data_IF_737336477083
#
_entry.id   IF_737336477083
#
_cell.length_a   1.000
_cell.length_b   1.000
_cell.length_c   1.000
_cell.angle_alpha   90.00
_cell.angle_beta   90.00
_cell.angle_gamma   90.00
#
_symmetry.space_group_name_H-M   'P 1'
#
loop_
_entity.id
_entity.type
_entity.pdbx_description
1 polymer ?
#
# COMPACT_ATOMS: atom_id res chain seq x y z
N UNK A 1 25.60 -17.54 7.35
CA UNK A 1 24.60 -16.93 8.06
C UNK A 1 23.84 -15.91 7.20
N UNK A 2 22.66 -15.98 7.41
CA UNK A 2 22.26 -14.76 6.39
C UNK A 2 22.00 -13.26 7.42
N UNK A 3 22.61 -12.30 7.06
CA UNK A 3 22.63 -11.21 7.84
C UNK A 3 21.09 -10.81 8.07
N UNK A 4 21.06 -10.14 9.53
CA UNK A 4 19.92 -9.09 10.24
C UNK A 4 20.27 -8.12 9.83
N UNK A 5 19.67 -6.90 9.46
CA UNK A 5 19.92 -6.02 8.99
C UNK A 5 18.43 -5.12 9.99
N UNK A 6 19.16 -3.97 10.77
CA UNK A 6 18.31 -3.26 11.21
C UNK A 6 18.49 -1.71 10.70
N UNK A 7 17.70 -0.90 10.39
CA UNK A 7 17.62 0.80 10.14
C UNK A 7 16.93 1.26 10.77
N UNK A 8 17.84 2.46 12.02
CA UNK A 8 16.88 3.03 12.47
C UNK A 8 17.66 4.64 11.88
N UNK A 9 16.26 5.29 11.79
CA UNK A 9 17.11 6.99 11.63
C UNK A 9 15.32 7.82 12.40
N UNK A 10 15.72 9.06 13.19
CA UNK A 10 15.00 9.98 13.54
C UNK A 10 14.32 10.79 12.53
N UNK A 11 15.78 11.72 11.41
CA UNK A 11 14.93 12.36 10.20
C UNK A 11 15.78 11.79 9.27
N UNK A 12 15.59 12.08 8.35
CA UNK A 12 15.89 12.10 7.00
C UNK A 12 15.15 13.18 5.87
N UNK A 13 15.77 13.62 5.22
CA UNK A 13 15.20 14.42 3.98
C UNK A 13 14.85 13.57 2.85
N UNK A 14 15.52 12.80 2.33
CA UNK A 14 15.31 12.00 1.30
C UNK A 14 16.07 10.58 1.14
N UNK A 15 15.30 9.50 0.79
CA UNK A 15 16.10 8.39 0.40
C UNK A 15 16.11 7.96 -0.77
N UNK A 16 16.49 7.15 -1.25
CA UNK A 16 16.54 6.96 -2.99
C UNK A 16 17.53 5.66 -2.98
N UNK A 17 16.92 5.10 -4.27
CA UNK A 17 17.44 3.83 -4.86
C UNK A 17 18.05 2.93 -3.90
N UNK A 18 17.04 2.73 -2.75
CA UNK A 18 17.03 1.70 -1.58
C UNK A 18 16.48 0.02 -1.92
N UNK A 19 17.37 -0.81 -1.78
CA UNK A 19 17.25 -1.96 -1.50
C UNK A 19 16.98 -3.23 -0.66
N UNK A 20 16.02 -3.95 -0.08
CA UNK A 20 16.43 -4.87 0.64
C UNK A 20 16.20 -5.91 0.35
N UNK A 21 17.53 -6.23 0.22
CA UNK A 21 18.00 -8.25 -0.16
C UNK A 21 17.87 -9.16 0.72
N UNK A 22 18.25 -8.70 2.10
CA UNK A 22 18.40 -9.76 3.25
C UNK A 22 17.11 -9.36 4.33
N UNK A 23 17.14 -10.13 5.32
CA UNK A 23 15.79 -9.98 6.22
C UNK A 23 16.01 -8.72 7.01
N UNK A 24 15.41 -7.70 6.61
CA UNK A 24 15.90 -6.35 7.26
C UNK A 24 14.56 -5.56 7.83
N UNK A 25 14.77 -5.15 9.03
CA UNK A 25 14.10 -4.06 9.77
C UNK A 25 14.20 -2.87 9.69
N UNK A 26 13.55 -1.50 9.33
CA UNK A 26 13.46 -0.51 8.68
C UNK A 26 12.49 0.20 9.53
N UNK A 27 12.87 1.45 10.16
CA UNK A 27 11.99 2.34 11.26
C UNK A 27 12.61 3.95 11.14
N UNK A 28 11.72 4.40 10.79
CA UNK A 28 11.96 5.72 10.10
C UNK A 28 10.59 6.88 10.97
N UNK A 29 11.17 7.92 11.94
CA UNK A 29 10.29 8.63 12.63
C UNK A 29 9.78 9.64 11.79
N UNK A 30 10.49 10.42 11.02
CA UNK A 30 10.50 11.30 9.90
C UNK A 30 11.05 11.06 8.58
N UNK A 31 10.42 11.01 7.41
CA UNK A 31 11.29 10.97 5.88
C UNK A 31 10.60 11.60 5.48
N UNK A 32 11.16 12.96 4.11
CA UNK A 32 10.16 13.72 3.48
C UNK A 32 9.95 13.19 2.56
N UNK A 33 11.18 12.14 1.61
CA UNK A 33 10.46 11.81 0.50
C UNK A 33 11.43 10.38 0.55
N UNK A 34 11.10 9.14 -0.09
CA UNK A 34 11.30 7.74 -0.26
C UNK A 34 11.48 7.86 -1.72
N UNK A 35 12.34 7.44 -2.98
CA UNK A 35 12.30 6.86 -4.15
C UNK A 35 12.96 5.63 -4.36
N UNK A 36 11.64 4.99 -4.91
CA UNK A 36 13.02 3.90 -5.82
C UNK A 36 13.10 2.94 -4.73
N UNK A 37 12.08 2.12 -3.80
CA UNK A 37 12.17 1.54 -2.82
C UNK A 37 12.01 -0.02 -3.52
N UNK A 38 13.22 -0.99 -3.28
CA UNK A 38 12.60 -2.19 -3.61
C UNK A 38 12.92 -3.15 -2.05
N UNK A 39 12.16 -4.32 -2.20
CA UNK A 39 11.87 -5.26 -1.22
C UNK A 39 12.23 -6.93 -1.46
N UNK A 40 12.67 -7.80 -2.82
CA UNK A 40 12.93 -8.52 -2.47
C UNK A 40 13.31 -9.35 -1.44
N UNK A 41 13.68 -9.26 -0.51
CA UNK A 41 14.37 -10.03 0.59
C UNK A 41 12.83 -9.86 1.39
N UNK A 42 12.96 -10.32 3.24
CA UNK A 42 11.80 -10.61 4.06
C UNK A 42 12.15 -9.05 4.91
N UNK A 43 11.40 -8.05 4.88
CA UNK A 43 11.56 -7.32 5.66
C UNK A 43 10.33 -6.58 6.43
N UNK A 44 10.39 -5.96 7.21
CA UNK A 44 9.63 -4.93 7.86
C UNK A 44 9.84 -3.50 7.51
N UNK A 45 8.91 -2.71 7.36
CA UNK A 45 9.13 -1.41 7.32
C UNK A 45 8.01 -0.45 7.99
N UNK A 46 8.51 0.14 8.63
CA UNK A 46 7.78 1.26 9.69
C UNK A 46 8.02 2.77 9.21
N UNK A 47 7.09 3.18 9.26
CA UNK A 47 7.25 4.98 9.61
C UNK A 47 6.19 5.67 10.10
N UNK A 48 7.24 6.43 10.78
CA UNK A 48 5.46 7.35 11.67
C UNK A 48 5.16 8.35 10.74
N UNK A 49 5.91 9.08 10.24
CA UNK A 49 5.63 10.29 9.33
C UNK A 49 6.48 10.07 7.69
N UNK A 50 5.32 9.68 6.41
CA UNK A 50 6.46 9.68 5.10
C UNK A 50 5.83 10.72 4.66
N UNK A 51 5.80 11.85 4.03
CA UNK A 51 5.02 12.69 3.19
C UNK A 51 5.29 12.03 1.43
N UNK A 52 6.22 11.64 1.32
CA UNK A 52 5.86 11.65 -0.22
C UNK A 52 6.93 10.11 -0.66
N UNK A 53 6.46 8.64 -0.93
CA UNK A 53 6.66 7.28 -0.91
C UNK A 53 6.68 7.48 -3.53
N UNK A 54 7.39 7.44 -3.66
CA UNK A 54 7.30 7.09 -4.90
C UNK A 54 7.72 5.82 -5.62
N UNK A 55 7.40 4.92 -6.55
CA UNK A 55 7.98 3.74 -6.78
C UNK A 55 8.45 2.99 -5.60
N UNK A 56 7.47 1.84 -5.26
CA UNK A 56 7.85 0.45 -4.64
C UNK A 56 7.59 -0.39 -4.89
N UNK A 57 8.40 -1.54 -4.93
CA UNK A 57 8.01 -2.92 -5.35
C UNK A 57 8.37 -3.90 -4.28
N UNK A 58 7.53 -5.09 -4.08
CA UNK A 58 7.78 -6.05 -3.39
C UNK A 58 7.76 -6.89 -3.86
N UNK A 59 8.69 -7.52 -4.19
CA UNK A 59 9.12 -9.13 -5.09
C UNK A 59 9.05 -10.01 -3.73
N UNK A 60 9.38 -9.87 -2.60
CA UNK A 60 9.54 -10.50 -1.47
C UNK A 60 8.69 -10.73 -0.59
N UNK A 61 8.39 -11.13 1.00
CA UNK A 61 7.94 -11.11 1.96
C UNK A 61 8.02 -9.66 2.39
N UNK A 62 6.71 -8.82 2.53
CA UNK A 62 7.12 -7.52 3.42
C UNK A 62 5.90 -7.20 4.61
N UNK A 63 6.24 -6.91 5.21
CA UNK A 63 5.30 -6.07 6.15
C UNK A 63 5.52 -4.55 6.10
N UNK A 64 4.50 -4.05 5.85
CA UNK A 64 4.99 -1.85 5.73
C UNK A 64 3.80 -1.49 6.65
N UNK A 65 4.06 -0.68 7.52
CA UNK A 65 2.97 0.45 8.07
C UNK A 65 4.01 1.32 8.21
N UNK A 66 2.49 1.93 7.77
CA UNK A 66 2.83 3.54 7.89
C UNK A 66 1.60 4.55 8.99
N UNK A 67 2.40 5.20 9.79
CA UNK A 67 0.78 5.88 10.78
C UNK A 67 0.57 7.18 9.75
N UNK A 68 1.62 8.10 9.41
CA UNK A 68 1.10 8.95 8.16
C UNK A 68 2.12 9.08 6.78
N UNK A 69 0.74 8.44 5.89
CA UNK A 69 1.49 8.88 4.13
C UNK A 69 0.84 9.91 3.55
N UNK A 70 1.19 11.26 3.30
CA UNK A 70 0.62 11.75 2.49
C UNK A 70 0.50 11.32 0.84
N UNK A 71 1.47 10.80 0.37
CA UNK A 71 1.24 10.45 -0.70
C UNK A 71 1.77 9.24 -1.60
N UNK A 72 1.26 8.13 -1.61
CA UNK A 72 2.62 6.87 -2.27
C UNK A 72 1.68 6.54 -3.82
N UNK A 73 3.10 6.83 -4.58
CA UNK A 73 3.13 6.73 -5.85
C UNK A 73 3.36 5.49 -6.65
N UNK A 74 2.60 4.53 -7.38
CA UNK A 74 3.27 3.37 -7.84
C UNK A 74 3.96 2.63 -6.91
N UNK A 75 3.05 1.30 -6.58
CA UNK A 75 3.03 0.30 -5.78
C UNK A 75 3.18 -0.88 -6.63
N UNK A 76 3.90 -1.50 -6.80
CA UNK A 76 3.94 -2.88 -7.92
C UNK A 76 4.74 -3.99 -6.36
N UNK A 77 3.21 -5.13 -6.37
CA UNK A 77 3.46 -5.98 -5.61
C UNK A 77 3.46 -7.32 -6.07
N UNK A 78 4.28 -8.28 -6.68
CA UNK A 78 4.43 -9.39 -7.11
C UNK A 78 5.01 -10.42 -6.06
N UNK A 79 5.17 -9.99 -5.11
CA UNK A 79 5.45 -10.94 -3.96
C UNK A 79 4.03 -11.21 -3.36
N UNK A 80 4.34 -10.92 -1.69
CA UNK A 80 3.52 -11.46 -0.51
C UNK A 80 3.69 -10.43 -0.15
N UNK A 81 2.91 -9.52 0.50
CA UNK A 81 2.63 -8.53 1.32
C UNK A 81 1.42 -7.89 2.12
N UNK A 82 1.59 -7.24 3.27
CA UNK A 82 0.97 -7.01 4.37
C UNK A 82 1.29 -5.39 4.27
N UNK A 83 0.28 -4.15 4.41
CA UNK A 83 0.10 -2.79 4.23
C UNK A 83 -1.00 -2.31 5.03
N UNK A 84 -0.32 -1.67 5.64
CA UNK A 84 -1.26 -0.76 6.89
C UNK A 84 -0.99 0.51 7.02
N UNK A 85 -1.83 1.61 7.08
CA UNK A 85 -1.93 2.57 6.93
C UNK A 85 -2.92 3.26 8.16
N UNK A 86 -2.61 4.11 9.01
CA UNK A 86 -3.43 4.81 9.78
C UNK A 86 -3.63 5.42 9.12
N UNK A 87 -3.22 7.00 8.45
CA UNK A 87 -3.86 8.10 7.25
C UNK A 87 -3.02 7.82 6.35
N UNK A 88 -3.84 7.57 5.00
CA UNK A 88 -2.97 7.98 3.75
C UNK A 88 -4.18 9.22 2.55
N UNK A 89 -3.12 10.43 2.79
CA UNK A 89 -3.95 11.35 1.38
C UNK A 89 -4.35 10.36 0.46
N UNK A 90 -3.26 10.00 -0.44
CA UNK A 90 -3.30 9.78 -1.87
C UNK A 90 -2.79 8.42 -1.94
N UNK A 91 -3.51 7.28 -2.68
CA UNK A 91 -2.30 6.16 -3.25
C UNK A 91 -3.02 6.34 -4.91
N UNK A 92 -1.82 6.07 -5.49
CA UNK A 92 -2.08 6.21 -7.16
C UNK A 92 -1.28 5.30 -7.35
N UNK A 93 -1.65 4.41 -8.61
CA UNK A 93 -1.11 3.19 -9.79
C UNK A 93 -0.39 2.04 -8.92
N UNK A 94 -1.69 1.49 -8.39
CA UNK A 94 -1.56 0.14 -7.81
C UNK A 94 -1.32 -1.08 -8.54
N UNK A 95 -0.69 -1.97 -8.87
CA UNK A 95 -0.24 -3.24 -9.69
C UNK A 95 -0.23 -4.69 -8.09
N UNK A 96 -0.98 -5.08 -8.77
CA UNK A 96 -0.73 -6.43 -7.27
C UNK A 96 -0.75 -7.78 -8.08
N UNK A 97 0.09 -8.15 -9.08
CA UNK A 97 -0.40 -9.38 -9.20
C UNK A 97 0.25 -10.63 -8.66
N UNK A 98 0.39 -10.03 -7.18
CA UNK A 98 1.23 -11.24 -6.30
C UNK A 98 -0.11 -11.57 -5.00
N UNK A 99 -0.37 -11.41 -3.96
CA UNK A 99 -0.65 -11.87 -2.56
C UNK A 99 -0.48 -10.46 -2.13
N UNK A 100 -1.46 -9.63 -1.56
CA UNK A 100 -1.80 -8.79 -0.35
C UNK A 100 -2.89 -8.99 0.31
N UNK A 101 -2.89 -8.38 1.15
CA UNK A 101 -3.84 -7.38 2.39
C UNK A 101 -3.36 -6.19 2.68
N UNK A 102 -3.98 -5.06 2.42
CA UNK A 102 -4.38 -3.80 3.16
C UNK A 102 -5.09 -3.34 3.73
N UNK A 103 -4.90 -2.75 4.72
CA UNK A 103 -5.70 -1.69 6.01
C UNK A 103 -5.57 -0.81 5.79
N UNK A 104 -6.52 -0.07 5.80
CA UNK A 104 -6.30 1.64 5.65
C UNK A 104 -7.42 1.86 6.34
N UNK A 105 -7.11 2.93 8.50
CA UNK A 105 -7.84 3.30 8.98
C UNK A 105 -8.18 4.82 8.36
N UNK A 106 -7.89 5.44 7.57
CA UNK A 106 -7.96 6.81 6.47
C UNK A 106 -7.60 6.53 5.51
N UNK A 107 -8.07 6.59 4.01
CA UNK A 107 -7.84 6.94 3.04
C UNK A 107 -8.72 7.84 2.06
N UNK A 108 -7.96 9.27 1.97
CA UNK A 108 -8.61 9.88 1.07
C UNK A 108 -8.70 9.97 -0.26
N UNK A 109 -7.99 9.38 -0.93
CA UNK A 109 -8.14 9.38 -2.68
C UNK A 109 -7.18 7.54 -2.96
N UNK A 110 -8.13 7.19 -3.82
CA UNK A 110 -7.39 6.07 -4.21
C UNK A 110 -7.66 6.08 -5.93
N UNK A 111 -6.43 6.04 -7.05
CA UNK A 111 -6.78 5.90 -8.15
C UNK A 111 -6.01 5.42 -8.85
N UNK A 112 -6.24 4.64 -10.47
CA UNK A 112 -6.14 3.70 -10.98
C UNK A 112 -5.15 2.43 -10.31
N UNK A 113 -5.91 1.67 -10.22
CA UNK A 113 -5.88 -0.07 -9.40
C UNK A 113 -6.24 -0.64 -10.37
N UNK A 114 -5.06 -1.48 -10.34
CA UNK A 114 -5.15 -3.14 -11.26
C UNK A 114 -4.81 -4.35 -9.94
N UNK A 115 -5.80 -4.98 -9.57
CA UNK A 115 -5.02 -6.44 -9.08
C UNK A 115 -5.83 -8.16 -9.75
N UNK A 116 -4.64 -8.15 -10.42
CA UNK A 116 -4.63 -9.28 -11.56
C UNK A 116 -4.79 -10.60 -10.46
N UNK A 117 -3.72 -10.10 -9.17
CA UNK A 117 -3.61 -11.55 -8.21
C UNK A 117 -4.51 -11.72 -7.19
N UNK A 118 -4.60 -12.03 -5.94
CA UNK A 118 -5.43 -12.13 -4.69
C UNK A 118 -4.84 -11.10 -3.78
N UNK A 119 -6.21 -9.85 -3.32
CA UNK A 119 -6.34 -8.77 -2.34
C UNK A 119 -7.16 -9.37 -1.40
N UNK A 120 -7.15 -8.59 -0.72
CA UNK A 120 -7.95 -8.20 0.61
C UNK A 120 -7.83 -6.90 0.72
N UNK A 121 -8.55 -5.63 0.98
CA UNK A 121 -8.37 -4.66 0.86
C UNK A 121 -9.78 -4.40 1.92
N UNK A 122 -9.48 -3.91 2.94
CA UNK A 122 -10.09 -3.08 4.48
C UNK A 122 -9.64 -1.81 4.30
N UNK A 123 -11.19 -1.09 4.50
CA UNK A 123 -11.05 0.49 4.29
C UNK A 123 -12.13 0.98 5.18
N UNK A 124 -11.88 1.21 6.68
CA UNK A 124 -12.62 1.98 7.54
C UNK A 124 -13.22 3.26 7.16
N UNK A 125 -12.72 4.16 6.37
CA UNK A 125 -12.70 5.14 5.41
C UNK A 125 -12.50 5.77 4.57
N UNK A 126 -12.90 5.54 3.24
CA UNK A 126 -12.49 5.94 2.19
C UNK A 126 -13.15 7.11 1.24
N UNK A 127 -12.52 8.31 1.12
CA UNK A 127 -13.50 9.14 0.37
C UNK A 127 -13.94 9.23 -0.51
N UNK A 128 -12.50 8.63 -1.85
CA UNK A 128 -13.07 8.67 -3.37
C UNK A 128 -12.09 7.29 -3.82
N UNK A 129 -12.82 6.70 -4.71
CA UNK A 129 -12.05 4.91 -5.36
C UNK A 129 -12.38 6.01 -7.47
N UNK A 130 -11.39 5.81 -7.57
CA UNK A 130 -11.14 5.67 -9.19
C UNK A 130 -10.23 4.82 -9.94
N UNK A 131 -11.33 4.12 -11.00
CA UNK A 131 -10.52 3.24 -12.02
C UNK A 131 -9.87 1.86 -11.01
N UNK A 132 -10.80 0.96 -10.91
CA UNK A 132 -10.88 -0.14 -10.19
C UNK A 132 -10.58 -0.59 -11.02
N UNK A 133 -9.48 -1.71 -11.42
CA UNK A 133 -9.82 -3.25 -12.34
C UNK A 133 -9.35 -4.50 -11.61
N UNK A 134 -10.41 -5.41 -11.27
CA UNK A 134 -9.91 -6.71 -10.99
C UNK A 134 -9.97 -7.92 -11.61
N UNK A 135 -9.67 -8.08 -12.26
CA UNK A 135 -9.16 -9.19 -13.35
C UNK A 135 -8.65 -10.20 -12.58
N UNK A 136 -8.69 -10.71 -11.01
CA UNK A 136 -7.92 -11.55 -10.29
C UNK A 136 -9.37 -12.06 -9.11
N UNK A 137 -8.60 -12.03 -7.58
CA UNK A 137 -9.91 -12.39 -6.91
C UNK A 137 -9.43 -11.59 -5.85
N UNK A 138 -10.72 -10.62 -5.51
CA UNK A 138 -10.24 -9.45 -4.21
C UNK A 138 -11.37 -9.65 -2.99
N UNK A 139 -11.15 -9.35 -2.23
CA UNK A 139 -11.77 -8.87 -0.94
C UNK A 139 -11.99 -7.64 -0.97
N UNK A 140 -13.15 -6.70 -0.93
CA UNK A 140 -12.96 -5.35 -0.73
C UNK A 140 -13.96 -4.83 0.06
N UNK A 141 -13.67 -4.41 1.45
CA UNK A 141 -14.25 -3.81 2.85
C UNK A 141 -14.18 -2.54 2.83
N UNK A 142 -15.36 -1.81 3.00
CA UNK A 142 -14.88 -0.37 3.21
C UNK A 142 -16.10 -0.14 4.24
N UNK A 143 -16.06 0.61 5.61
CA UNK A 143 -17.27 1.03 6.33
C UNK A 143 -18.07 2.16 6.01
N UNK A 144 -17.00 3.14 5.22
CA UNK A 144 -17.23 4.57 4.66
C UNK A 144 -16.83 4.65 3.30
N UNK A 145 -17.45 4.71 1.99
CA UNK A 145 -17.14 5.14 1.08
C UNK A 145 -17.68 6.33 0.51
N UNK A 146 -17.18 7.21 0.39
CA UNK A 146 -18.04 8.43 0.01
C UNK A 146 -18.18 8.50 -1.58
N UNK A 147 -18.03 8.37 -2.45
CA UNK A 147 -17.81 8.08 -3.94
C UNK A 147 -16.81 6.89 -4.54
N UNK A 148 -17.44 6.60 -5.64
CA UNK A 148 -16.87 5.23 -6.69
C UNK A 148 -16.85 5.61 -8.03
N UNK A 149 -15.75 5.47 -8.86
CA UNK A 149 -16.27 5.62 -9.97
C UNK A 149 -15.37 4.83 -11.03
N UNK A 150 -15.70 4.10 -11.88
CA UNK A 150 -14.40 3.23 -13.34
C UNK A 150 -14.83 1.61 -12.25
N UNK A 151 -15.41 1.29 -11.84
CA UNK A 151 -15.43 -0.35 -11.24
C UNK A 151 -15.52 -0.93 -12.81
N UNK A 152 -14.67 -2.02 -12.75
CA UNK A 152 -14.32 -3.26 -13.76
C UNK A 152 -14.38 -4.25 -13.30
N UNK A 153 -14.70 -5.49 -12.68
CA UNK A 153 -14.80 -6.76 -12.26
C UNK A 153 -14.94 -7.97 -13.06
N UNK A 154 -14.01 -8.71 -13.75
CA UNK A 154 -13.89 -9.78 -14.63
C UNK A 154 -14.10 -10.98 -14.29
N UNK A 155 -14.14 -11.25 -12.55
CA UNK A 155 -13.62 -12.20 -11.54
C UNK A 155 -14.27 -12.26 -10.45
N UNK A 156 -14.21 -13.31 -9.44
CA UNK A 156 -14.93 -13.68 -8.49
C UNK A 156 -14.54 -12.10 -7.46
N UNK A 157 -15.23 -11.09 -6.63
CA UNK A 157 -14.50 -10.00 -6.28
C UNK A 157 -15.61 -10.29 -4.99
N UNK A 158 -15.83 -9.60 -3.52
CA UNK A 158 -16.66 -9.83 -3.06
C UNK A 158 -16.55 -8.31 -2.63
N UNK A 159 -17.56 -7.39 -2.52
CA UNK A 159 -17.54 -6.38 -2.40
C UNK A 159 -18.55 -5.51 -1.01
N UNK A 160 -18.40 -5.23 0.17
CA UNK A 160 -19.09 -5.24 1.16
C UNK A 160 -18.76 -3.64 1.50
N UNK A 161 -19.97 -2.86 1.80
CA UNK A 161 -19.89 -1.69 2.46
C UNK A 161 -20.90 -1.44 3.39
N UNK A 162 -20.86 -0.59 4.51
CA UNK A 162 -21.87 -0.25 5.70
C UNK A 162 -22.79 0.95 4.89
N UNK A 163 -21.70 2.21 4.61
CA UNK A 163 -22.15 3.18 3.94
C UNK A 163 -21.60 3.75 2.70
N UNK A 164 -22.41 4.18 1.83
CA UNK A 164 -22.27 5.11 0.39
C UNK A 164 -22.81 5.96 0.17
N UNK A 165 -21.88 7.27 0.19
CA UNK A 165 -22.81 8.52 0.36
C UNK A 165 -23.52 9.08 -1.38
N UNK A 166 -22.32 8.30 -2.26
CA UNK A 166 -22.76 8.76 -3.66
C UNK A 166 -22.57 8.25 -5.05
N UNK A 167 -23.03 7.32 -5.60
CA UNK A 167 -23.12 6.41 -6.55
C UNK A 167 -23.35 7.30 -7.85
#
# INVERSE_FOLDING_TARGET
>A
MPGRCTLEHASLSALSNFAMRVRCTVEHESLSALRHLAIPGRCAVEHASLSVLRNLAIPGRCTVVHESLSALKNLAIPGRCTVEHAALSALRNLAIPGRCAFVHAALSCLRNHAIPGRCAVEHASLSVLRNLAIPGRCTLEHATLSALRNLAMTCRCTVEHESISAL
#
